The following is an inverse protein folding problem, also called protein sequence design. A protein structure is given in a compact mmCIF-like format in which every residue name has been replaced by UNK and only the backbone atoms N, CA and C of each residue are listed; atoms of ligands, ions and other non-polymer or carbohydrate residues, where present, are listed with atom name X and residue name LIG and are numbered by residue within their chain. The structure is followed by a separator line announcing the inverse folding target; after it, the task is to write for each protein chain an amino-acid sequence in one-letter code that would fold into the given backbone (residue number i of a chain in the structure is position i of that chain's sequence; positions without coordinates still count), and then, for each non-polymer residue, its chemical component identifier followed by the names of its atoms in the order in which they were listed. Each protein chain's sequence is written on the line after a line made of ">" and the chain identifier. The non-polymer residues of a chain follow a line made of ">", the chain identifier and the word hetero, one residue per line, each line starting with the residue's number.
data_IF_060594876659
#
_entry.id   IF_060594876659
#
_cell.length_a   1.000
_cell.length_b   1.000
_cell.length_c   1.000
_cell.angle_alpha   90.00
_cell.angle_beta   90.00
_cell.angle_gamma   90.00
#
_symmetry.space_group_name_H-M   'P 1'
#
loop_
_entity.id
_entity.type
_entity.pdbx_description
1 polymer ?
#
# COMPACT_ATOMS: atom_id res chain seq x y z
N UNK A 1 2.73 -7.73 26.15
CA UNK A 1 4.10 -8.05 25.56
C UNK A 1 4.83 -6.98 25.74
N UNK A 2 6.12 -7.00 25.73
CA UNK A 2 7.20 -5.47 25.29
C UNK A 2 7.58 -5.47 23.99
N UNK A 3 7.30 -4.15 23.02
CA UNK A 3 6.94 -4.23 22.08
C UNK A 3 8.59 -3.46 22.06
N UNK A 4 9.07 -2.39 23.14
CA UNK A 4 10.23 -1.82 22.98
C UNK A 4 11.43 -1.79 21.79
N UNK A 5 12.08 -3.41 21.94
CA UNK A 5 13.00 -3.41 20.98
C UNK A 5 12.35 -3.75 19.10
N UNK A 6 11.13 -3.43 18.67
CA UNK A 6 11.06 -3.11 17.60
C UNK A 6 10.52 -1.51 17.20
N UNK A 7 11.11 -0.91 17.93
CA UNK A 7 10.87 0.66 18.01
C UNK A 7 12.11 1.37 18.22
N UNK A 8 13.27 0.69 18.08
CA UNK A 8 14.44 1.73 18.01
C UNK A 8 15.00 1.85 17.01
N UNK A 9 14.54 2.33 15.69
CA UNK A 9 14.46 3.30 14.87
C UNK A 9 13.87 4.54 15.04
N UNK A 10 14.08 5.88 14.53
CA UNK A 10 13.50 7.03 14.25
C UNK A 10 13.59 7.06 12.56
N UNK A 11 11.73 7.01 11.94
CA UNK A 11 11.32 7.60 10.74
C UNK A 11 11.89 9.29 10.44
N UNK A 12 12.35 8.96 9.34
CA UNK A 12 12.95 10.62 8.58
C UNK A 12 14.34 10.56 9.09
N UNK A 13 15.22 9.38 8.95
CA UNK A 13 16.46 9.91 9.62
C UNK A 13 17.28 11.22 8.86
N UNK A 14 17.52 12.13 9.31
CA UNK A 14 18.42 13.33 9.37
C UNK A 14 19.83 12.69 8.30
N UNK A 15 20.43 11.39 8.66
CA UNK A 15 21.66 11.05 7.76
C UNK A 15 21.63 10.95 6.49
N UNK A 16 21.64 12.16 5.39
CA UNK A 16 21.93 11.59 3.94
C UNK A 16 22.70 10.56 3.59
N UNK A 17 22.27 9.41 3.33
CA UNK A 17 23.06 8.26 2.69
C UNK A 17 23.46 8.87 1.13
N UNK A 18 24.89 9.04 0.89
CA UNK A 18 25.30 9.36 -0.61
C UNK A 18 24.54 8.69 -1.75
N UNK A 19 24.47 7.14 -1.61
CA UNK A 19 24.52 6.27 -2.43
C UNK A 19 22.92 6.16 -2.29
N UNK A 20 22.26 6.30 -1.38
CA UNK A 20 21.04 6.49 -1.75
C UNK A 20 20.14 6.98 -2.14
N UNK A 21 21.11 8.59 -1.81
CA UNK A 21 20.40 10.01 -3.03
C UNK A 21 21.00 9.91 -4.13
N UNK A 22 21.87 9.08 -4.74
CA UNK A 22 22.41 8.91 -6.02
C UNK A 22 21.26 8.13 -6.76
N UNK A 23 20.83 6.73 -6.17
CA UNK A 23 20.22 5.94 -6.37
C UNK A 23 18.71 6.86 -6.96
N UNK A 24 17.95 7.38 -6.01
CA UNK A 24 16.90 8.38 -5.97
C UNK A 24 16.80 9.15 -7.08
N UNK A 25 17.88 10.05 -7.33
CA UNK A 25 18.46 10.83 -8.34
C UNK A 25 18.12 10.13 -9.59
N UNK A 26 19.13 8.79 -10.13
CA UNK A 26 18.57 8.06 -10.89
C UNK A 26 17.12 7.14 -11.55
N UNK A 27 16.64 7.18 -10.46
CA UNK A 27 15.16 6.46 -10.57
C UNK A 27 14.35 7.81 -11.37
N UNK A 28 14.61 9.02 -10.45
CA UNK A 28 13.79 10.14 -10.62
C UNK A 28 14.02 10.13 -12.32
N UNK A 29 15.26 10.04 -12.88
CA UNK A 29 15.67 10.27 -14.13
C UNK A 29 15.14 9.40 -15.13
N UNK A 30 14.92 8.25 -14.70
CA UNK A 30 14.27 7.33 -15.52
C UNK A 30 12.66 8.13 -15.60
N UNK A 31 12.46 7.66 -17.16
CA UNK A 31 11.26 8.65 -17.63
C UNK A 31 9.68 8.49 -16.87
N UNK A 32 9.66 7.25 -16.10
CA UNK A 32 8.48 7.28 -15.59
C UNK A 32 8.50 6.82 -13.99
N UNK A 33 8.19 7.25 -12.82
CA UNK A 33 8.07 6.79 -11.48
C UNK A 33 6.08 6.18 -11.05
N UNK A 34 5.93 4.97 -10.53
CA UNK A 34 5.04 5.25 -10.38
C UNK A 34 3.76 5.81 -9.23
N UNK A 35 2.76 6.08 -9.80
CA UNK A 35 1.98 7.47 -9.16
C UNK A 35 1.47 6.90 -7.68
N UNK A 36 1.54 5.45 -7.65
CA UNK A 36 0.85 4.67 -6.70
C UNK A 36 1.45 3.25 -6.76
N UNK A 37 1.87 2.63 -5.68
CA UNK A 37 2.66 1.76 -5.46
C UNK A 37 1.85 0.94 -4.32
N UNK A 38 1.28 -0.02 -5.13
CA UNK A 38 0.67 -0.99 -3.38
C UNK A 38 1.49 -2.33 -3.00
N UNK A 39 1.46 -2.55 -2.00
CA UNK A 39 2.19 -3.48 -1.39
C UNK A 39 1.63 -4.52 -0.59
N UNK A 40 1.95 -6.12 -0.67
CA UNK A 40 1.24 -7.26 0.09
C UNK A 40 2.59 -7.63 0.88
N UNK A 41 2.40 -7.25 2.38
CA UNK A 41 3.73 -7.65 3.36
C UNK A 41 3.78 -8.77 3.95
N UNK A 42 3.64 -9.61 2.61
CA UNK A 42 3.57 -11.33 3.39
C UNK A 42 5.31 -11.56 3.61
N UNK A 43 5.20 -12.74 4.54
CA UNK A 43 6.33 -13.31 5.00
C UNK A 43 6.39 -13.18 6.37
N UNK A 44 6.49 -12.36 7.48
CA UNK A 44 6.09 -12.31 8.36
C UNK A 44 6.58 -12.96 9.45
N UNK A 45 5.15 -14.22 9.40
CA UNK A 45 5.10 -15.81 10.30
C UNK A 45 6.51 -16.26 9.70
N UNK A 46 6.96 -16.62 8.83
CA UNK A 46 7.80 -17.57 8.17
C UNK A 46 9.66 -17.16 7.96
N UNK A 47 9.19 -15.81 8.43
CA UNK A 47 10.69 -14.75 8.69
C UNK A 47 10.89 -15.27 9.95
N UNK A 48 9.78 -15.04 10.86
CA UNK A 48 9.90 -15.10 12.30
C UNK A 48 10.68 -17.02 12.56
N UNK A 49 9.92 -17.90 11.94
CA UNK A 49 9.97 -19.32 12.06
C UNK A 49 11.46 -19.52 11.73
N UNK A 50 12.09 -18.97 10.92
CA UNK A 50 13.24 -19.57 10.27
C UNK A 50 14.32 -18.93 11.65
N UNK A 51 14.06 -18.09 12.36
CA UNK A 51 14.88 -17.15 13.14
C UNK A 51 14.36 -17.62 14.39
N UNK A 52 13.95 -19.09 14.95
CA UNK A 52 13.22 -19.06 16.26
C UNK A 52 12.43 -18.05 17.20
N UNK A 53 11.90 -17.72 16.47
CA UNK A 53 10.89 -16.41 16.89
C UNK A 53 9.43 -16.39 16.58
N UNK A 54 8.67 -15.94 17.90
CA UNK A 54 7.11 -15.93 17.18
C UNK A 54 6.87 -14.80 16.19
N UNK A 55 5.99 -15.51 15.62
CA UNK A 55 4.73 -14.75 14.76
C UNK A 55 5.04 -13.18 14.99
N UNK A 56 4.69 -12.92 16.11
CA UNK A 56 4.35 -11.29 16.67
C UNK A 56 5.60 -10.84 16.50
N UNK A 57 6.41 -11.39 17.06
CA UNK A 57 8.04 -10.26 16.91
C UNK A 57 8.81 -10.53 14.84
N UNK A 58 7.86 -11.57 14.60
CA UNK A 58 8.21 -11.12 13.10
C UNK A 58 7.28 -9.95 12.09
N UNK A 59 6.04 -9.87 12.99
CA UNK A 59 5.09 -8.52 12.38
C UNK A 59 5.84 -7.78 13.41
N UNK A 60 6.67 -7.37 14.18
CA UNK A 60 7.24 -6.37 15.10
C UNK A 60 8.18 -6.32 14.41
N UNK A 61 9.40 -6.82 13.64
CA UNK A 61 10.52 -6.62 12.48
C UNK A 61 9.69 -6.10 11.31
N UNK A 62 8.88 -6.10 11.20
CA UNK A 62 8.18 -5.88 9.59
C UNK A 62 7.63 -4.47 10.04
N UNK A 63 7.52 -3.57 10.94
CA UNK A 63 7.15 -2.44 11.06
C UNK A 63 8.49 -1.77 10.59
N UNK A 64 10.17 -2.25 10.69
CA UNK A 64 10.95 -1.28 10.19
C UNK A 64 10.95 -1.35 8.82
N UNK A 65 10.47 -2.43 8.12
CA UNK A 65 9.87 -2.37 6.57
C UNK A 65 8.87 -1.72 6.05
N UNK A 66 8.14 -1.08 6.59
CA UNK A 66 7.02 -0.23 7.26
C UNK A 66 8.06 1.06 6.67
N UNK A 67 8.71 1.26 8.17
CA UNK A 67 9.65 2.86 8.04
C UNK A 67 9.80 3.25 6.86
N UNK A 68 10.66 2.38 6.56
CA UNK A 68 12.16 2.77 5.26
C UNK A 68 10.96 2.66 3.93
N UNK A 69 10.19 1.32 3.79
CA UNK A 69 8.90 2.00 2.71
C UNK A 69 8.97 3.44 2.12
N UNK A 70 8.04 3.44 3.35
CA UNK A 70 7.23 5.15 3.52
C UNK A 70 8.10 5.80 3.28
N UNK A 71 9.55 6.00 4.17
CA UNK A 71 10.22 7.30 3.97
C UNK A 71 11.40 6.98 2.42
N UNK A 72 11.56 5.99 1.39
CA UNK A 72 11.94 6.10 0.54
C UNK A 72 10.64 6.44 -0.19
N UNK A 73 9.78 6.32 -0.13
CA UNK A 73 8.34 6.45 -1.33
C UNK A 73 7.76 7.81 -1.15
N UNK A 74 8.58 8.46 -0.14
CA UNK A 74 8.15 10.19 -0.13
C UNK A 74 9.17 10.89 -0.47
N UNK A 75 10.51 10.52 -0.16
CA UNK A 75 12.02 10.64 -0.93
C UNK A 75 12.01 11.09 -2.26
N UNK A 76 11.58 9.46 -3.16
CA UNK A 76 10.84 9.51 -4.20
C UNK A 76 9.88 10.61 -5.14
N UNK A 77 8.94 10.78 -4.09
CA UNK A 77 7.86 11.75 -4.69
C UNK A 77 6.42 10.63 -4.74
N UNK A 78 6.67 9.57 -4.71
CA UNK A 78 5.35 8.67 -5.33
C UNK A 78 4.33 9.36 -4.49
N UNK A 79 2.92 9.61 -5.04
CA UNK A 79 1.98 10.06 -4.71
C UNK A 79 1.31 9.06 -3.64
N UNK A 80 1.28 8.02 -3.69
CA UNK A 80 0.49 6.86 -3.21
C UNK A 80 1.38 5.56 -2.73
N UNK A 81 0.79 5.06 -1.37
CA UNK A 81 1.41 3.67 -0.78
C UNK A 81 0.25 3.19 0.04
N UNK A 82 -0.67 2.20 -0.81
CA UNK A 82 -1.02 1.18 -0.03
C UNK A 82 -0.70 -0.09 0.30
N UNK A 83 -0.69 -0.23 1.55
CA UNK A 83 -0.51 -1.15 2.88
C UNK A 83 -1.30 -2.40 3.07
N UNK A 84 -0.79 -3.66 2.54
CA UNK A 84 -2.07 -4.60 2.67
C UNK A 84 -2.06 -5.06 4.16
N UNK A 85 -2.59 -4.66 5.19
CA UNK A 85 -1.93 -4.76 6.78
C UNK A 85 -2.62 -5.40 7.58
N UNK A 86 -3.91 -5.93 6.88
CA UNK A 86 -4.72 -6.72 7.69
C UNK A 86 -5.99 -7.27 7.26
N UNK A 87 -6.23 -8.32 6.41
CA UNK A 87 -7.19 -9.04 5.01
C UNK A 87 -8.51 -9.81 5.95
N UNK A 88 -9.55 -9.55 5.26
CA UNK A 88 -10.92 -10.01 6.25
C UNK A 88 -10.59 -11.37 6.12
N UNK A 89 -9.69 -12.14 5.71
CA UNK A 89 -9.86 -13.39 6.02
C UNK A 89 -8.33 -13.71 7.29
N UNK A 90 -8.05 -12.81 7.37
CA UNK A 90 -6.78 -12.66 8.77
C UNK A 90 -7.91 -13.25 10.13
N UNK A 91 -9.22 -12.64 9.78
CA UNK A 91 -10.24 -12.93 11.55
C UNK A 91 -10.08 -14.75 11.48
N UNK A 92 -9.97 -15.27 10.78
CA UNK A 92 -9.46 -16.60 10.88
C UNK A 92 -8.50 -17.37 11.38
N UNK A 93 -7.48 -16.17 12.20
CA UNK A 93 -6.55 -16.55 13.20
C UNK A 93 -7.19 -16.29 14.46
N UNK A 94 -5.80 -17.08 15.77
CA UNK A 94 -5.80 -17.44 16.22
C UNK A 94 -6.41 -16.21 17.28
N UNK A 95 -7.32 -15.72 18.09
CA UNK A 95 -7.79 -14.48 18.65
C UNK A 95 -6.39 -14.27 19.75
N UNK A 96 -5.33 -14.91 19.95
CA UNK A 96 -4.56 -13.87 20.74
C UNK A 96 -3.52 -13.49 19.33
N UNK A 97 -3.24 -14.02 18.94
CA UNK A 97 -2.61 -13.35 17.44
C UNK A 97 -3.71 -12.13 17.40
N UNK A 98 -4.29 -12.11 16.72
CA UNK A 98 -5.28 -10.84 16.60
C UNK A 98 -5.16 -9.88 17.53
N UNK A 99 -5.23 -10.30 18.67
CA UNK A 99 -5.62 -9.02 19.84
C UNK A 99 -3.85 -8.41 19.20
N UNK A 100 -3.04 -9.12 19.49
CA UNK A 100 -1.09 -8.62 19.47
C UNK A 100 -0.89 -7.73 18.55
N UNK A 101 -1.60 -8.43 17.18
CA UNK A 101 -1.57 -7.78 15.85
C UNK A 101 -2.41 -6.04 16.30
N UNK A 102 -3.65 -5.78 16.86
CA UNK A 102 -3.83 -4.58 16.95
C UNK A 102 -3.19 -3.82 17.86
N UNK A 103 -3.19 -4.88 19.33
CA UNK A 103 -1.92 -4.06 19.97
C UNK A 103 -0.75 -3.25 19.07
N UNK A 104 -0.25 -3.90 18.26
CA UNK A 104 1.05 -3.32 18.02
C UNK A 104 0.70 -2.79 16.76
N UNK A 105 -0.32 -2.37 16.20
CA UNK A 105 -0.58 -1.23 14.92
C UNK A 105 -1.06 -0.12 15.77
N UNK A 106 -1.93 -0.05 17.41
CA UNK A 106 -1.90 1.20 17.74
C UNK A 106 -0.83 1.80 18.47
N UNK A 107 -0.03 1.08 18.77
CA UNK A 107 1.51 1.57 19.65
C UNK A 107 2.16 1.62 18.33
N UNK A 108 2.08 1.09 16.81
CA UNK A 108 2.69 1.94 15.87
C UNK A 108 2.20 3.07 15.66
N UNK A 109 1.45 3.42 15.15
CA UNK A 109 0.80 4.68 14.73
C UNK A 109 0.35 5.59 16.15
N UNK A 110 0.08 5.20 17.45
CA UNK A 110 0.46 6.44 18.05
C UNK A 110 2.26 6.91 18.35
N UNK A 111 3.29 6.14 18.47
CA UNK A 111 4.11 6.43 18.38
C UNK A 111 4.57 7.42 16.82
N UNK A 112 3.93 7.01 16.03
CA UNK A 112 4.71 7.31 14.23
C UNK A 112 3.64 8.48 13.99
N UNK A 113 2.57 8.69 14.20
CA UNK A 113 1.57 10.11 13.87
C UNK A 113 2.21 11.19 13.77
N UNK A 114 3.25 11.46 14.77
CA UNK A 114 3.79 12.80 14.70
C UNK A 114 5.05 12.73 14.01
N UNK A 115 5.64 11.94 13.26
CA UNK A 115 6.46 11.93 12.27
C UNK A 115 5.89 11.80 10.93
N UNK A 116 4.95 11.07 10.80
CA UNK A 116 4.08 11.45 9.23
C UNK A 116 3.60 12.26 9.23
N UNK A 117 3.29 13.45 10.06
CA UNK A 117 2.33 14.52 9.91
C UNK A 117 3.91 15.57 9.85
N UNK A 118 5.03 15.52 10.39
CA UNK A 118 5.81 16.61 10.12
C UNK A 118 6.72 16.18 8.91
N UNK A 119 6.75 15.01 8.19
CA UNK A 119 7.05 15.03 6.86
C UNK A 119 5.99 14.42 5.52
N UNK A 120 4.84 15.63 6.17
CA UNK A 120 4.04 15.76 5.22
C UNK A 120 2.85 14.22 4.44
N UNK A 121 3.23 13.26 5.42
CA UNK A 121 2.36 11.99 4.82
C UNK A 121 1.25 12.56 5.61
N UNK A 122 0.01 11.83 4.40
CA UNK A 122 -1.46 12.11 5.04
C UNK A 122 -1.80 10.35 5.15
N UNK A 123 -2.53 9.97 5.80
CA UNK A 123 -2.71 8.81 6.49
C UNK A 123 -4.25 8.33 5.67
N UNK A 124 -4.69 7.84 4.98
CA UNK A 124 -5.60 7.25 4.61
C UNK A 124 -5.95 5.41 4.67
N UNK A 125 -7.15 4.94 5.27
CA UNK A 125 -7.85 4.12 5.24
C UNK A 125 -9.21 3.17 5.08
N UNK A 126 -8.46 2.16 4.20
CA UNK A 126 -9.46 1.19 3.12
C UNK A 126 -9.85 0.14 4.20
N UNK A 127 -11.30 -0.36 4.03
CA UNK A 127 -11.24 -1.67 4.55
C UNK A 127 -13.14 -1.83 5.51
N UNK A 128 -12.76 -2.47 6.23
CA UNK A 128 -14.50 -2.45 7.53
C UNK A 128 -13.65 -2.34 8.58
N UNK A 129 -14.03 -0.91 8.81
CA UNK A 129 -13.42 -0.42 9.84
C UNK A 129 -14.38 -0.43 11.37
N UNK A 130 -15.14 -0.99 11.00
CA UNK A 130 -16.49 -1.44 11.89
C UNK A 130 -15.94 -2.33 12.81
N UNK A 131 -15.55 -3.38 12.11
CA UNK A 131 -15.23 -4.57 12.80
C UNK A 131 -13.42 -4.32 13.64
N UNK A 132 -12.94 -3.05 13.57
CA UNK A 132 -11.77 -3.14 14.47
C UNK A 132 -12.21 -2.67 15.84
N UNK A 133 -11.60 -3.41 16.99
CA UNK A 133 -11.73 -3.10 18.19
C UNK A 133 -11.62 -1.65 18.52
N UNK A 134 -12.43 -1.05 19.44
CA UNK A 134 -12.79 0.54 19.44
C UNK A 134 -11.72 1.54 19.21
N UNK A 135 -10.60 0.58 20.32
CA UNK A 135 -8.97 1.60 20.46
C UNK A 135 -8.18 1.59 19.20
N UNK A 136 -8.23 1.04 18.17
CA UNK A 136 -7.70 0.85 17.10
C UNK A 136 -8.97 2.08 16.21
N UNK A 137 -10.15 2.24 16.17
CA UNK A 137 -10.79 2.67 15.82
C UNK A 137 -10.39 4.24 15.76
N UNK A 138 -10.72 4.85 17.12
CA UNK A 138 -9.98 5.57 17.74
C UNK A 138 -8.93 6.48 17.31
N UNK A 139 -8.00 5.32 17.31
CA UNK A 139 -6.25 5.53 17.18
C UNK A 139 -6.14 6.24 15.68
N UNK A 140 -6.87 5.35 14.58
CA UNK A 140 -6.83 5.56 13.12
C UNK A 140 -7.75 7.13 13.20
N UNK A 141 -8.46 7.19 13.93
CA UNK A 141 -9.49 8.19 13.59
C UNK A 141 -8.49 9.84 13.81
N UNK A 142 -7.70 9.56 15.36
CA UNK A 142 -6.86 10.73 15.77
C UNK A 142 -5.48 10.73 14.99
N UNK A 143 -5.61 9.61 13.94
CA UNK A 143 -4.05 9.39 13.23
C UNK A 143 -4.69 10.28 11.81
N UNK A 144 -5.88 9.80 10.61
CA UNK A 144 -6.63 10.43 9.83
C UNK A 144 -6.77 12.12 10.07
N UNK A 145 -7.03 12.65 11.03
CA UNK A 145 -7.45 13.82 11.25
C UNK A 145 -6.01 14.69 11.57
N UNK A 146 -5.35 14.11 12.54
CA UNK A 146 -3.95 15.03 12.04
C UNK A 146 -3.37 14.84 10.99
N UNK A 147 -3.40 14.04 10.08
CA UNK A 147 -2.94 13.87 9.06
C UNK A 147 -3.62 14.25 7.55
N UNK A 148 -4.55 14.70 7.87
CA UNK A 148 -5.94 15.01 6.31
C UNK A 148 -5.05 16.17 5.72
N UNK A 149 -4.69 17.37 6.12
CA UNK A 149 -4.52 18.47 5.24
C UNK A 149 -2.78 18.40 4.89
N UNK A 150 -2.60 17.03 4.79
CA UNK A 150 -1.26 16.97 4.91
C UNK A 150 -0.97 16.44 3.05
N UNK A 151 -0.06 16.94 2.24
CA UNK A 151 0.12 17.07 0.78
C UNK A 151 1.33 16.31 -0.17
N UNK A 152 1.98 15.86 1.06
CA UNK A 152 2.90 14.97 0.29
C UNK A 152 2.32 13.62 0.05
N UNK A 153 3.12 12.01 0.35
CA UNK A 153 2.51 10.81 0.04
C UNK A 153 1.40 10.34 1.06
N UNK A 154 0.86 9.99 0.00
CA UNK A 154 -0.79 9.38 1.04
C UNK A 154 -0.52 7.82 0.86
N UNK A 155 -0.48 7.73 2.66
CA UNK A 155 -0.18 6.21 2.74
C UNK A 155 -1.29 6.04 3.29
N UNK A 156 -1.97 4.66 2.35
CA UNK A 156 -3.18 4.30 2.68
C UNK A 156 -3.56 3.05 3.10
N UNK A 157 -3.71 2.78 4.65
CA UNK A 157 -3.65 1.43 5.08
C UNK A 157 -5.18 0.36 5.14
N UNK A 158 -4.65 -1.16 4.48
CA UNK A 158 -5.97 -1.35 4.27
C UNK A 158 -6.30 -2.48 5.46
N UNK A 159 -7.04 -2.67 5.87
CA UNK A 159 -7.69 -3.05 7.18
C UNK A 159 -8.40 -3.00 7.54
N UNK A 160 -8.81 -4.96 8.11
CA UNK A 160 -10.24 -5.67 7.57
C UNK A 160 -10.35 -5.32 6.31
N UNK A 161 -9.59 -5.56 5.30
CA UNK A 161 -9.99 -5.17 3.87
C UNK A 161 -10.17 -6.53 2.69
N UNK A 162 -10.93 -6.77 1.91
CA UNK A 162 -10.53 -7.73 0.96
C UNK A 162 -11.12 -7.08 -0.45
N UNK A 163 -10.88 -7.21 -1.91
CA UNK A 163 -11.59 -7.06 -2.78
C UNK A 163 -12.90 -7.29 -3.09
N UNK A 164 -13.05 -8.55 -2.89
CA UNK A 164 -14.40 -9.26 -3.03
C UNK A 164 -15.38 -8.38 -1.84
N UNK A 165 -14.89 -7.83 -0.76
CA UNK A 165 -15.31 -7.26 0.27
C UNK A 165 -15.87 -5.72 -0.26
N UNK A 166 -14.97 -5.04 -0.84
CA UNK A 166 -15.23 -3.61 -1.55
C UNK A 166 -16.07 -3.77 -2.61
N UNK A 167 -16.02 -4.74 -3.28
CA UNK A 167 -17.11 -4.23 -4.63
C UNK A 167 -18.14 -5.17 -4.05
N UNK A 168 -18.75 -6.08 -2.90
CA UNK A 168 -19.92 -6.07 -2.29
C UNK A 168 -20.20 -5.30 -1.77
N UNK A 169 -19.59 -4.18 -0.95
CA UNK A 169 -20.40 -2.93 0.07
C UNK A 169 -20.15 -1.68 -1.45
N UNK A 170 -19.59 -1.87 -2.42
CA UNK A 170 -19.84 -0.81 -3.41
C UNK A 170 -21.31 -1.45 -3.91
N UNK A 171 -21.36 -2.32 -4.52
CA UNK A 171 -23.13 -3.03 -5.07
C UNK A 171 -24.24 -2.83 -4.28
N UNK A 172 -24.15 -3.03 -2.71
CA UNK A 172 -25.01 -2.57 -1.82
C UNK A 172 -25.23 -1.18 -1.44
N UNK A 173 -24.08 -0.29 -1.85
CA UNK A 173 -24.39 1.09 -1.58
C UNK A 173 -25.13 1.72 -3.11
N UNK A 174 -24.98 1.40 -3.98
CA UNK A 174 -25.33 1.45 -5.35
C UNK A 174 -27.07 1.08 -5.10
N UNK A 175 -27.26 0.10 -4.94
CA UNK A 175 -28.54 -0.58 -4.54
C UNK A 175 -29.21 0.36 -3.47
N UNK A 176 -28.78 0.64 -2.43
CA UNK A 176 -29.22 1.63 -1.85
C UNK A 176 -29.74 3.29 -2.32
N UNK A 177 -29.02 3.45 -3.53
CA UNK A 177 -29.29 4.79 -3.97
C UNK A 177 -30.20 4.77 -5.07
N UNK A 178 -30.63 4.01 -5.46
CA UNK A 178 -31.03 3.40 -6.62
C UNK A 178 -32.74 3.16 -5.82
N UNK A 179 -32.79 2.31 -4.59
CA UNK A 179 -34.27 2.44 -3.81
C UNK A 179 -34.70 3.54 -3.55
N UNK A 180 -33.48 4.38 -3.23
CA UNK A 180 -34.02 5.84 -2.73
C UNK A 180 -34.04 6.80 -3.91
N UNK A 181 -34.14 6.41 -5.33
CA UNK A 181 -34.06 6.86 -6.38
C UNK A 181 -33.17 8.26 -6.68
N UNK A 182 -32.13 8.25 -6.31
CA UNK A 182 -31.19 8.78 -6.43
C UNK A 182 -30.51 8.37 -7.96
N UNK A 183 -30.43 7.17 -8.23
CA UNK A 183 -29.65 6.77 -9.45
C UNK A 183 -30.43 5.41 -9.81
N UNK A 184 -30.45 5.96 -11.44
CA UNK A 184 -31.00 4.93 -12.31
C UNK A 184 -29.76 3.65 -12.17
N UNK A 185 -30.57 2.82 -12.03
CA UNK A 185 -29.56 1.12 -12.81
C UNK A 185 -28.86 1.94 -14.13
N UNK A 186 -29.37 2.00 -15.02
CA UNK A 186 -28.80 2.49 -16.78
C UNK A 186 -27.55 3.18 -16.40
N UNK A 187 -27.60 3.78 -15.16
CA UNK A 187 -25.98 4.77 -14.96
C UNK A 187 -25.04 4.02 -14.39
N UNK A 188 -25.28 2.71 -14.39
CA UNK A 188 -24.27 2.01 -13.90
C UNK A 188 -23.33 1.59 -14.52
N UNK A 189 -21.91 2.22 -14.39
CA UNK A 189 -20.63 1.94 -15.22
C UNK A 189 -19.89 2.15 -14.26
N UNK A 190 -18.26 1.99 -14.79
CA UNK A 190 -17.08 1.70 -14.30
C UNK A 190 -16.85 3.32 -13.26
N UNK A 191 -16.77 4.17 -13.84
CA UNK A 191 -16.94 5.00 -12.91
C UNK A 191 -17.90 5.38 -11.92
N UNK A 192 -18.81 5.07 -12.17
CA UNK A 192 -20.18 4.98 -10.55
C UNK A 192 -19.15 4.16 -9.80
N UNK A 193 -19.03 2.99 -9.97
CA UNK A 193 -18.06 1.43 -9.56
C UNK A 193 -17.41 2.34 -8.25
N UNK A 194 -16.46 2.85 -9.12
CA UNK A 194 -15.16 3.51 -8.35
C UNK A 194 -15.57 4.25 -7.44
N UNK A 195 -16.75 4.81 -7.62
CA UNK A 195 -17.11 5.70 -6.44
C UNK A 195 -17.13 5.52 -5.17
N UNK A 196 -17.73 4.53 -5.73
CA UNK A 196 -18.88 3.08 -4.31
C UNK A 196 -18.01 2.29 -3.62
N UNK A 197 -16.48 2.63 -4.21
CA UNK A 197 -15.17 1.69 -4.05
C UNK A 197 -14.92 2.57 -2.50
N UNK A 198 -14.03 1.95 -1.32
CA UNK A 198 -13.44 1.88 -0.20
C UNK A 198 -12.37 2.99 -0.96
N UNK A 199 -11.66 2.82 -2.10
CA UNK A 199 -10.71 3.72 -2.82
C UNK A 199 -11.17 5.02 -3.73
N UNK A 200 -12.27 5.22 -3.08
CA UNK A 200 -12.66 6.83 -4.20
C UNK A 200 -11.80 7.75 -4.12
N UNK A 201 -11.20 8.20 -4.74
CA UNK A 201 -10.57 9.51 -5.05
C UNK A 201 -8.81 8.79 -4.54
N UNK A 202 -8.35 7.86 -4.97
CA UNK A 202 -6.99 7.01 -5.04
C UNK A 202 -6.95 6.61 -6.05
N UNK A 203 -6.00 7.15 -7.18
CA UNK A 203 -5.50 6.43 -8.26
C UNK A 203 -5.90 4.89 -8.18
N UNK A 204 -5.24 4.08 -9.13
CA UNK A 204 -5.19 2.75 -9.18
C UNK A 204 -3.46 2.57 -9.59
N UNK A 205 -3.28 1.55 -8.31
CA UNK A 205 -1.66 1.06 -8.49
C UNK A 205 -1.21 0.80 -9.80
N UNK A 206 -0.30 1.56 -10.22
CA UNK A 206 0.69 1.08 -11.37
C UNK A 206 1.52 -0.37 -11.39
N UNK A 207 1.95 -0.26 -9.92
CA UNK A 207 3.05 -0.99 -9.41
C UNK A 207 2.21 -2.43 -8.29
N UNK A 208 2.03 -2.88 -8.38
CA UNK A 208 1.62 -4.14 -7.02
C UNK A 208 2.93 -4.93 -6.42
N UNK A 209 3.57 -4.78 -5.55
CA UNK A 209 4.61 -5.39 -5.11
C UNK A 209 3.78 -6.54 -4.18
N UNK A 210 4.47 -7.96 -4.03
CA UNK A 210 4.31 -8.93 -3.09
C UNK A 210 5.64 -9.58 -2.39
N UNK A 211 6.01 -10.11 -1.95
CA UNK A 211 6.66 -10.37 -0.94
C UNK A 211 6.84 -11.55 -0.38
N UNK A 212 7.98 -12.74 -0.55
CA UNK A 212 7.80 -13.78 -0.03
C UNK A 212 7.61 -14.60 -0.74
N UNK A 213 7.62 -14.83 -1.93
CA UNK A 213 7.32 -15.64 -3.42
C UNK A 213 6.40 -16.31 -3.77
N UNK A 214 5.37 -16.07 -2.91
CA UNK A 214 3.79 -16.05 -3.29
C UNK A 214 3.00 -15.35 -4.81
N UNK A 215 3.18 -16.07 -5.73
CA UNK A 215 2.70 -15.52 -6.76
C UNK A 215 0.94 -15.34 -6.70
N UNK A 216 0.39 -14.66 -6.44
CA UNK A 216 -1.20 -14.38 -6.10
C UNK A 216 -1.14 -12.94 -5.60
N UNK A 217 -2.66 -12.00 -5.86
CA UNK A 217 -2.65 -11.13 -5.71
C UNK A 217 -3.65 -11.08 -4.00
N UNK A 218 -3.45 -12.61 -3.46
CA UNK A 218 -4.65 -12.88 -2.55
C UNK A 218 -6.13 -12.03 -1.85
N UNK A 219 -6.75 -11.27 -3.09
CA UNK A 219 -7.98 -11.00 -2.90
C UNK A 219 -7.83 -9.21 -2.22
N UNK A 220 -6.86 -9.02 -2.74
CA UNK A 220 -6.00 -7.52 -2.69
C UNK A 220 -6.09 -6.52 -3.70
N UNK A 221 -6.55 -5.25 -3.52
CA UNK A 221 -7.13 -4.15 -4.65
C UNK A 221 -8.05 -5.01 -6.00
N UNK A 222 -8.25 -6.17 -5.98
CA UNK A 222 -9.09 -6.96 -7.22
C UNK A 222 -9.61 -5.88 -8.13
N UNK A 223 -10.43 -4.84 -8.12
CA UNK A 223 -11.11 -4.03 -8.95
C UNK A 223 -9.91 -2.90 -9.74
N UNK A 224 -8.86 -2.33 -8.54
CA UNK A 224 -8.04 -1.57 -9.22
C UNK A 224 -6.64 -1.81 -9.55
N UNK A 225 -6.82 -3.39 -9.42
CA UNK A 225 -5.23 -3.73 -10.02
C UNK A 225 -5.52 -4.37 -11.23
N UNK A 226 -6.44 -4.53 -11.65
CA UNK A 226 -6.85 -5.00 -13.41
C UNK A 226 -5.78 -4.95 -14.50
N UNK A 227 -4.72 -3.42 -14.08
CA UNK A 227 -3.79 -2.90 -14.96
C UNK A 227 -2.57 -2.95 -14.49
N UNK A 228 -2.24 -3.71 -13.23
CA UNK A 228 -1.43 -2.98 -12.60
C UNK A 228 0.00 -4.02 -13.28
N UNK A 229 1.24 -3.74 -12.72
CA UNK A 229 2.61 -4.21 -13.02
C UNK A 229 2.58 -5.09 -11.97
N UNK A 230 2.47 -6.46 -11.93
CA UNK A 230 2.91 -7.42 -10.90
C UNK A 230 4.15 -7.19 -10.84
N UNK A 231 4.68 -6.90 -9.16
CA UNK A 231 6.21 -7.83 -8.80
C UNK A 231 6.41 -8.45 -7.78
N UNK A 232 6.68 -9.80 -8.21
CA UNK A 232 7.05 -10.41 -7.25
C UNK A 232 8.57 -10.84 -6.89
N UNK A 233 8.79 -10.91 -5.41
CA UNK A 233 10.18 -11.38 -4.71
C UNK A 233 10.25 -12.00 -3.60
N UNK A 234 11.32 -12.68 -3.42
CA UNK A 234 11.49 -14.27 -2.19
C UNK A 234 11.61 -13.62 -1.21
N UNK A 235 12.00 -11.69 -1.21
CA UNK A 235 12.65 -11.78 -0.60
C UNK A 235 11.32 -11.61 0.64
N UNK A 236 11.39 -11.81 2.24
CA UNK A 236 10.70 -11.98 3.01
C UNK A 236 10.06 -10.12 3.84
N UNK A 237 8.74 -10.09 4.07
CA UNK A 237 8.62 -8.41 4.34
C UNK A 237 9.39 -7.88 5.28
N UNK A 238 10.00 -8.81 6.57
CA UNK A 238 10.31 -8.10 7.57
C UNK A 238 12.46 -7.63 7.08
N UNK A 239 12.49 -8.15 5.87
CA UNK A 239 14.10 -7.89 5.44
C UNK A 239 14.12 -7.12 4.38
N UNK A 240 12.42 -6.91 3.96
CA UNK A 240 12.44 -5.49 2.29
C UNK A 240 12.54 -4.14 3.05
N UNK A 241 13.38 -3.97 2.05
CA UNK A 241 14.30 -2.41 2.57
C UNK A 241 14.13 -1.38 1.43
N UNK A 242 13.98 -0.26 1.30
CA UNK A 242 14.38 0.58 0.47
C UNK A 242 15.04 0.19 -1.44
N UNK A 243 16.35 -0.79 -0.81
CA UNK A 243 17.19 -1.61 -1.88
C UNK A 243 15.94 -2.23 -3.19
N UNK A 244 14.94 -2.84 -2.48
CA UNK A 244 14.33 -3.86 -2.82
C UNK A 244 12.95 -3.17 -3.89
N UNK A 245 12.52 -2.37 -2.94
CA UNK A 245 11.33 -0.95 -3.59
C UNK A 245 11.92 -0.79 -4.83
N UNK A 246 13.67 -0.35 -4.50
CA UNK A 246 14.29 0.33 -6.24
C UNK A 246 14.52 -0.75 -6.98
N UNK A 247 14.79 -1.54 -7.00
CA UNK A 247 14.36 -2.94 -7.80
C UNK A 247 13.47 -2.65 -8.24
N UNK A 248 12.04 -3.25 -7.62
CA UNK A 248 10.53 -3.60 -8.08
C UNK A 248 10.46 -1.85 -8.96
N UNK A 249 10.55 -1.08 -8.61
CA UNK A 249 10.62 0.04 -9.18
C UNK A 249 11.54 0.32 -10.44
N UNK A 250 12.88 -0.29 -10.95
CA UNK A 250 13.74 -0.76 -12.03
C UNK A 250 12.61 -1.59 -12.79
N UNK A 251 12.17 -2.15 -12.31
CA UNK A 251 11.56 -3.16 -12.94
C UNK A 251 10.45 -2.92 -14.02
N UNK A 252 9.78 -2.17 -13.43
CA UNK A 252 8.24 -1.05 -13.65
C UNK A 252 8.74 -0.50 -14.85
N UNK A 253 9.93 0.40 -14.24
CA UNK A 253 10.30 1.67 -15.81
C UNK A 253 10.97 0.53 -17.23
N UNK A 254 12.02 -0.33 -16.77
CA UNK A 254 12.18 -1.30 -18.25
C UNK A 254 11.21 -1.64 -19.02
N UNK A 255 10.03 -1.70 -18.47
CA UNK A 255 8.53 -2.27 -19.43
C UNK A 255 7.86 -1.30 -20.30
N UNK A 256 7.88 -1.71 -21.66
CA UNK A 256 7.07 -1.18 -22.68
C UNK A 256 5.79 -0.65 -22.44
N UNK A 257 5.29 0.55 -21.81
CA UNK A 257 3.83 0.81 -21.91
C UNK A 257 3.31 0.90 -22.76
N UNK A 258 2.13 -0.10 -22.99
CA UNK A 258 1.71 -0.21 -24.44
C UNK A 258 0.06 -0.32 -24.62
N UNK A 259 -0.45 0.19 -23.32
CA UNK A 259 -2.10 0.65 -23.34
C UNK A 259 -2.75 0.60 -24.15
N UNK A 260 -2.62 -1.19 -24.73
CA UNK A 260 -3.99 -1.37 -25.73
C UNK A 260 -2.82 -1.40 -26.78
N UNK A 261 -1.83 -0.80 -27.32
CA UNK A 261 -1.05 -1.12 -28.90
C UNK A 261 0.32 -2.05 -28.53
N UNK A 262 0.42 -2.42 -29.92
CA UNK A 262 1.26 -3.29 -30.18
C UNK A 262 2.74 -2.63 -30.31
N UNK A 263 3.76 -3.70 -29.63
CA UNK A 263 5.00 -2.72 -30.07
C UNK A 263 5.48 -2.44 -31.36
N UNK A 264 4.99 -2.80 -32.45
CA UNK A 264 4.95 -1.92 -33.23
C UNK A 264 4.46 -0.80 -33.57
N UNK A 265 3.06 -0.36 -33.21
CA UNK A 265 2.30 0.91 -33.05
C UNK A 265 3.22 2.06 -32.36
N UNK A 266 4.12 1.26 -31.20
CA UNK A 266 4.78 2.33 -30.31
C UNK A 266 5.95 3.02 -31.40
N UNK A 267 6.81 1.47 -31.72
CA UNK A 267 7.65 2.53 -32.81
C UNK A 267 7.32 3.20 -33.38
N UNK A 268 6.35 3.37 -34.93
CA UNK A 268 5.94 3.99 -35.91
C UNK A 268 5.41 5.40 -35.29
N UNK A 269 5.22 5.36 -33.55
CA UNK A 269 4.54 7.05 -33.58
C UNK A 269 6.47 7.47 -33.12
N UNK A 270 6.82 6.74 -32.20
CA UNK A 270 8.32 7.28 -32.43
C UNK A 270 9.22 7.39 -33.40
N UNK A 271 8.98 6.76 -34.44
CA UNK A 271 9.87 7.17 -35.41
C UNK A 271 8.94 8.26 -36.38
N UNK A 272 7.84 8.62 -36.07
CA UNK A 272 7.34 9.64 -36.66
C UNK A 272 7.69 11.00 -35.77
N UNK A 273 7.84 10.85 -34.81
CA UNK A 273 8.08 11.95 -33.49
C UNK A 273 9.41 12.46 -33.77
N UNK A 274 10.35 11.60 -33.96
CA UNK A 274 11.58 11.55 -34.21
C UNK A 274 12.35 12.31 -36.10
N UNK A 275 11.67 12.42 -36.90
CA UNK A 275 11.48 12.94 -37.95
C UNK A 275 10.67 14.39 -38.03
N UNK A 276 10.17 15.11 -37.02
CA UNK A 276 9.79 16.48 -36.63
C UNK A 276 10.64 17.14 -35.82
#
# INVERSE_FOLDING_TARGET
>A
MDFSAAFTSRWFHPAIDPQDEQTRIELKAGCYLPEHVAIIMDGNGRWARQKGKTRIEGHAAGVEAVRDVVEACAQLGIGYLTLFTFSTENWKRPEKEISSLMQLLVKVLQKEARALFRNKVRIHVIGNIEQLPQKVKQTLKDTVELTKDNTGLTLCIALSYSGKWDILQACRAISREIAEGRISPDKIDEQLMDSFLSTRGIPEPELLIRTSGEFRISNFLLWQSAYSEIYFTNTYWPDFRRGQLYDAIRDFQKRERRFGQTSEQLQDKNALQSRL
#
